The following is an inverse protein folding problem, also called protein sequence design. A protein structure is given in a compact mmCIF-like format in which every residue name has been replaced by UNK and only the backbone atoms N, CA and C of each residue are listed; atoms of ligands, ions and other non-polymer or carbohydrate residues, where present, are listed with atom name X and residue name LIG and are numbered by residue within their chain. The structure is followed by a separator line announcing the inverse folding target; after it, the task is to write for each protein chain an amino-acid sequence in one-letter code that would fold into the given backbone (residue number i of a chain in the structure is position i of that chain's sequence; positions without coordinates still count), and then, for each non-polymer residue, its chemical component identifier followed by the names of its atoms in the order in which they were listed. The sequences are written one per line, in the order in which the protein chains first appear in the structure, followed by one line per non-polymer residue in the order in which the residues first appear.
data_IF_258544881302
#
_entry.id   IF_258544881302
#
_cell.length_a   1.000
_cell.length_b   1.000
_cell.length_c   1.000
_cell.angle_alpha   90.00
_cell.angle_beta   90.00
_cell.angle_gamma   90.00
#
_symmetry.space_group_name_H-M   'P 1'
#
loop_
_entity.id
_entity.type
_entity.pdbx_description
1 polymer ?
#
# COMPACT_ATOMS: atom_id res chain seq x y z
N UNK A 1 -28.16 -36.51 40.42
CA UNK A 1 -26.97 -37.46 40.63
C UNK A 1 -25.70 -36.90 40.00
N UNK A 2 -24.72 -37.00 40.08
CA UNK A 2 -23.40 -36.53 40.10
C UNK A 2 -22.69 -36.55 38.21
N UNK A 3 -22.42 -34.89 38.46
CA UNK A 3 -21.34 -34.88 36.91
C UNK A 3 -20.03 -34.82 37.77
N UNK A 4 -19.55 -35.32 37.85
CA UNK A 4 -17.49 -34.77 38.31
C UNK A 4 -16.90 -35.95 37.60
N UNK A 5 -15.74 -35.55 37.08
CA UNK A 5 -14.56 -36.30 36.40
C UNK A 5 -14.76 -36.08 34.78
N UNK A 6 -13.98 -35.05 34.47
CA UNK A 6 -12.42 -35.37 33.71
C UNK A 6 -12.02 -34.40 33.15
N UNK A 7 -10.94 -33.66 34.10
CA UNK A 7 -9.76 -32.54 33.83
C UNK A 7 -8.55 -33.88 34.48
N UNK A 8 -7.81 -34.42 33.01
CA UNK A 8 -6.74 -34.15 32.86
C UNK A 8 -6.12 -34.72 31.87
N UNK A 9 -4.66 -34.10 31.71
CA UNK A 9 -3.58 -34.75 30.38
C UNK A 9 -4.34 -33.81 28.96
N UNK A 10 -3.08 -33.00 28.57
CA UNK A 10 -1.58 -32.85 28.24
C UNK A 10 -1.41 -31.26 28.49
N UNK A 11 0.14 -30.97 29.29
CA UNK A 11 0.79 -29.90 29.13
C UNK A 11 1.91 -30.37 28.90
N UNK A 12 2.08 -29.95 27.34
CA UNK A 12 3.23 -30.11 27.05
C UNK A 12 4.45 -28.73 27.43
N UNK A 13 5.40 -28.85 27.57
CA UNK A 13 5.96 -28.23 27.91
C UNK A 13 7.24 -27.53 26.41
N UNK A 14 7.19 -26.36 26.18
CA UNK A 14 7.74 -25.69 25.20
C UNK A 14 8.90 -25.09 25.81
N UNK A 15 10.08 -26.09 25.21
CA UNK A 15 11.27 -25.39 25.64
C UNK A 15 11.72 -24.64 24.44
N UNK A 16 12.75 -23.75 24.96
CA UNK A 16 13.07 -22.29 23.77
C UNK A 16 14.50 -23.43 23.78
N UNK A 17 14.62 -23.42 21.84
CA UNK A 17 15.50 -23.53 21.22
C UNK A 17 16.14 -22.64 20.85
N UNK A 18 17.41 -22.62 21.75
CA UNK A 18 18.75 -21.81 21.54
C UNK A 18 19.05 -21.99 20.02
N UNK A 19 19.61 -21.17 18.78
CA UNK A 19 20.06 -21.59 17.83
C UNK A 19 21.25 -20.92 17.76
N UNK A 20 22.73 -21.97 17.94
CA UNK A 20 24.28 -21.48 17.71
C UNK A 20 24.30 -20.82 17.00
N UNK A 21 24.32 -19.15 16.54
CA UNK A 21 25.42 -18.88 15.40
C UNK A 21 27.09 -19.09 15.27
N UNK A 22 27.73 -19.47 14.55
CA UNK A 22 29.09 -20.11 14.59
C UNK A 22 29.56 -18.77 13.99
N UNK A 23 31.38 -18.89 14.43
CA UNK A 23 31.74 -17.23 14.22
C UNK A 23 32.31 -17.52 13.45
N UNK A 24 32.40 -16.65 12.12
CA UNK A 24 32.76 -16.01 10.76
C UNK A 24 34.07 -16.04 11.48
N UNK A 25 35.26 -16.63 11.03
CA UNK A 25 36.89 -16.58 10.88
C UNK A 25 37.26 -16.75 9.05
N UNK A 26 37.37 -15.63 8.46
CA UNK A 26 38.87 -15.42 8.07
C UNK A 26 39.12 -14.39 7.11
N UNK A 27 39.74 -13.78 6.93
CA UNK A 27 39.87 -12.65 5.93
C UNK A 27 41.33 -12.82 5.11
N UNK A 28 41.04 -13.13 3.69
CA UNK A 28 42.26 -13.50 2.76
C UNK A 28 42.76 -12.21 2.33
N UNK A 29 43.61 -11.98 3.04
CA UNK A 29 44.21 -10.86 2.52
C UNK A 29 44.88 -10.98 0.83
N UNK A 30 44.38 -10.20 -0.19
CA UNK A 30 45.07 -10.61 -1.53
C UNK A 30 46.30 -9.46 -1.55
N UNK A 31 47.51 -9.96 -1.56
CA UNK A 31 48.77 -9.23 -1.88
C UNK A 31 48.57 -8.79 -3.29
N UNK A 32 48.69 -7.08 -3.67
CA UNK A 32 48.66 -6.03 -4.27
C UNK A 32 50.50 -6.34 -4.82
N UNK A 33 50.65 -6.94 -5.88
CA UNK A 33 52.24 -6.78 -6.75
C UNK A 33 52.71 -5.88 -7.02
N UNK A 34 53.42 -4.96 -6.62
CA UNK A 34 54.20 -3.94 -7.48
C UNK A 34 54.57 -4.10 -9.27
N UNK A 35 53.78 -3.43 -10.14
CA UNK A 35 54.79 -3.27 -11.61
C UNK A 35 55.14 -2.15 -11.79
N UNK A 36 56.46 -1.68 -11.60
CA UNK A 36 56.68 -0.49 -12.52
C UNK A 36 56.75 -0.69 -13.56
N UNK A 37 56.16 0.17 -14.31
CA UNK A 37 56.61 0.55 -15.95
C UNK A 37 57.84 1.08 -15.99
N UNK A 38 59.12 0.94 -16.71
CA UNK A 38 60.39 1.49 -17.28
C UNK A 38 59.69 2.80 -18.15
N UNK A 39 60.94 3.90 -18.48
CA UNK A 39 60.77 5.17 -19.23
C UNK A 39 61.18 4.90 -20.71
N UNK A 40 60.18 5.52 -21.56
CA UNK A 40 60.33 5.98 -22.48
C UNK A 40 59.90 7.34 -22.88
N UNK A 41 60.64 7.90 -23.46
CA UNK A 41 60.93 9.26 -23.31
C UNK A 41 59.48 9.88 -24.19
N UNK A 42 59.55 10.87 -24.95
CA UNK A 42 58.18 11.72 -25.21
C UNK A 42 58.66 12.48 -26.73
N UNK A 43 57.70 11.88 -27.89
CA UNK A 43 57.84 12.70 -28.83
C UNK A 43 56.76 13.52 -28.65
N UNK A 44 57.04 14.61 -29.30
CA UNK A 44 56.19 15.79 -29.24
C UNK A 44 55.40 15.25 -30.76
N UNK A 45 54.22 16.08 -30.43
CA UNK A 45 53.08 15.88 -31.43
C UNK A 45 52.02 16.80 -31.00
N UNK A 46 52.20 18.09 -32.08
CA UNK A 46 51.13 19.15 -32.12
C UNK A 46 50.25 18.25 -32.23
N UNK A 47 48.80 18.59 -31.20
CA UNK A 47 47.50 18.35 -31.20
C UNK A 47 47.36 19.99 -31.74
N UNK A 48 46.12 19.99 -32.73
CA UNK A 48 44.99 20.70 -33.03
C UNK A 48 44.42 21.72 -32.19
N UNK A 49 44.49 22.83 -31.63
CA UNK A 49 43.12 23.16 -31.04
C UNK A 49 41.92 23.54 -31.87
N UNK A 50 41.11 22.72 -31.27
CA UNK A 50 39.51 22.65 -31.64
C UNK A 50 38.97 24.13 -30.76
N UNK A 51 38.53 24.66 -31.37
CA UNK A 51 37.85 25.86 -30.24
C UNK A 51 36.63 25.61 -29.37
N UNK A 52 36.56 25.51 -28.05
CA UNK A 52 35.54 25.77 -27.22
C UNK A 52 34.65 25.80 -26.83
N UNK A 53 33.49 25.21 -27.53
CA UNK A 53 32.55 25.56 -27.73
C UNK A 53 31.97 25.63 -26.37
N UNK A 54 31.36 26.63 -26.19
CA UNK A 54 30.32 27.19 -24.70
C UNK A 54 29.72 25.99 -24.72
N UNK A 55 29.18 25.44 -23.78
CA UNK A 55 27.92 24.88 -23.68
C UNK A 55 27.15 25.69 -22.88
N UNK A 56 26.10 26.15 -23.35
CA UNK A 56 24.74 27.23 -23.17
C UNK A 56 24.36 26.11 -21.64
N UNK A 57 24.40 26.83 -20.78
CA UNK A 57 23.43 26.19 -19.64
C UNK A 57 22.37 26.08 -19.88
N UNK A 58 21.92 25.18 -20.34
CA UNK A 58 20.48 24.48 -20.09
C UNK A 58 20.06 24.52 -18.61
N UNK A 59 18.68 25.90 -18.51
CA UNK A 59 18.19 26.34 -17.16
C UNK A 59 17.28 24.87 -16.78
N UNK A 60 17.64 24.14 -16.26
CA UNK A 60 16.46 22.98 -15.62
C UNK A 60 15.04 23.68 -15.51
N UNK A 61 14.34 22.77 -16.34
CA UNK A 61 12.92 23.74 -16.12
C UNK A 61 12.46 24.01 -14.54
N UNK A 62 12.17 25.69 -14.76
CA UNK A 62 12.09 25.60 -12.96
C UNK A 62 10.69 24.41 -13.05
N UNK A 63 10.59 23.73 -11.89
CA UNK A 63 9.83 22.72 -10.82
C UNK A 63 8.56 23.53 -11.14
N UNK A 64 7.37 23.24 -11.92
CA UNK A 64 5.88 23.72 -11.39
C UNK A 64 5.63 24.11 -10.12
N UNK A 65 5.09 25.20 -10.02
CA UNK A 65 4.79 25.38 -8.81
C UNK A 65 4.03 24.45 -7.81
N UNK A 66 4.23 23.73 -6.17
CA UNK A 66 3.51 22.67 -5.85
C UNK A 66 1.82 23.27 -5.47
N UNK A 67 1.10 22.48 -5.91
CA UNK A 67 -0.03 22.92 -5.19
C UNK A 67 -0.07 22.47 -3.96
N UNK A 68 -0.70 23.90 -3.39
CA UNK A 68 -0.49 24.12 -1.98
C UNK A 68 -1.84 23.69 -1.60
N UNK A 69 -2.72 23.16 -2.23
CA UNK A 69 -4.38 22.18 -1.82
C UNK A 69 -3.94 20.98 -1.02
N UNK A 70 -4.16 21.06 -0.08
CA UNK A 70 -4.30 19.70 1.14
C UNK A 70 -4.75 18.32 0.07
N UNK A 71 -3.92 17.47 0.83
CA UNK A 71 -4.55 16.27 0.07
C UNK A 71 -5.46 15.28 1.08
N UNK A 72 -6.60 14.65 -0.23
CA UNK A 72 -7.52 13.69 0.86
C UNK A 72 -7.35 12.25 0.19
N UNK A 73 -6.96 11.20 0.93
CA UNK A 73 -6.37 10.23 0.66
C UNK A 73 -7.30 9.11 0.83
N UNK A 74 -7.95 8.40 -0.84
CA UNK A 74 -9.02 7.41 0.01
C UNK A 74 -8.83 5.98 -0.42
N UNK A 75 -8.99 5.27 0.36
CA UNK A 75 -8.69 3.61 0.17
C UNK A 75 -9.91 3.06 -0.67
N UNK A 76 -9.81 2.19 -1.75
CA UNK A 76 -10.68 1.90 -2.03
C UNK A 76 -11.80 0.79 -2.09
N UNK A 77 -10.97 -0.72 -1.70
CA UNK A 77 -11.84 -2.03 -1.43
C UNK A 77 -12.16 -1.58 0.29
N UNK A 78 -13.34 -2.37 0.15
CA UNK A 78 -14.21 -1.94 1.23
C UNK A 78 -14.54 -0.55 1.84
N UNK A 79 -14.20 0.33 1.23
CA UNK A 79 -13.83 1.81 1.27
C UNK A 79 -14.94 2.72 0.49
N UNK A 80 -14.57 2.70 -0.70
CA UNK A 80 -15.40 2.97 -1.65
C UNK A 80 -16.99 2.21 -1.99
N UNK A 81 -16.89 1.24 -1.34
CA UNK A 81 -17.66 0.08 -1.89
C UNK A 81 -18.00 -0.64 -0.38
N UNK A 82 -19.00 -1.41 -0.07
CA UNK A 82 -19.88 -1.66 1.07
C UNK A 82 -18.43 -3.28 0.94
N UNK A 83 -18.21 -3.68 2.26
CA UNK A 83 -18.02 -4.88 2.61
C UNK A 83 -18.91 -6.11 2.36
N UNK A 84 -20.55 -5.72 2.33
CA UNK A 84 -21.51 -6.53 1.81
C UNK A 84 -21.83 -6.58 0.86
N UNK A 85 -20.67 -6.56 -0.43
CA UNK A 85 -20.76 -6.30 -1.72
C UNK A 85 -19.86 -7.99 -1.63
N UNK A 86 -19.36 -8.60 -0.95
CA UNK A 86 -18.85 -10.48 -0.87
C UNK A 86 -17.34 -10.47 -1.48
N UNK A 87 -16.98 -9.16 -2.09
CA UNK A 87 -15.78 -9.59 -2.82
C UNK A 87 -14.73 -9.88 -2.11
N UNK A 88 -14.91 -9.32 -0.83
CA UNK A 88 -13.91 -9.86 -0.06
C UNK A 88 -13.63 -11.51 0.14
N UNK A 89 -15.03 -11.89 0.28
CA UNK A 89 -15.29 -13.48 0.12
C UNK A 89 -14.77 -14.09 -1.04
N UNK A 90 -15.36 -13.89 -2.26
CA UNK A 90 -14.28 -14.27 -3.31
C UNK A 90 -13.21 -14.11 -3.83
N UNK A 91 -11.90 -13.03 -3.19
CA UNK A 91 -10.94 -12.35 -3.39
C UNK A 91 -10.55 -13.65 -2.23
N UNK A 92 -10.91 -13.98 -0.93
CA UNK A 92 -10.24 -15.05 -0.26
C UNK A 92 -9.98 -16.68 -0.66
N UNK A 93 -11.44 -16.64 -1.79
CA UNK A 93 -11.50 -17.88 -2.40
C UNK A 93 -10.27 -17.73 -3.36
N UNK A 94 -9.99 -17.09 -4.06
CA UNK A 94 -8.75 -17.16 -4.95
C UNK A 94 -7.82 -17.34 -4.58
N UNK A 95 -7.19 -16.14 -3.29
CA UNK A 95 -6.18 -16.13 -2.73
C UNK A 95 -5.75 -17.64 -2.16
N UNK A 96 -7.19 -18.10 -1.66
CA UNK A 96 -6.88 -19.59 -0.94
C UNK A 96 -6.34 -20.84 -2.20
N UNK A 97 -7.14 -20.77 -3.39
CA UNK A 97 -6.71 -21.33 -4.48
C UNK A 97 -5.88 -21.59 -5.03
N UNK A 98 -5.09 -20.04 -4.96
CA UNK A 98 -3.28 -19.65 -5.62
C UNK A 98 -2.69 -20.20 -4.78
N UNK A 99 -3.01 -20.09 -3.06
CA UNK A 99 -1.78 -20.72 -2.19
C UNK A 99 -1.74 -22.05 -2.32
N UNK A 100 -3.17 -22.85 -2.79
CA UNK A 100 -2.67 -24.59 -3.33
C UNK A 100 -2.50 -24.82 -4.50
N UNK A 101 -2.65 -24.29 -5.32
CA UNK A 101 -1.75 -24.42 -6.39
C UNK A 101 0.04 -24.35 -6.81
N UNK A 102 0.19 -22.76 -6.13
CA UNK A 102 1.71 -22.55 -6.04
C UNK A 102 2.21 -22.70 -5.06
N UNK A 103 2.15 -23.33 -4.38
CA UNK A 103 2.81 -23.97 -2.99
C UNK A 103 2.38 -25.41 -2.79
N UNK A 104 1.69 -26.20 -3.30
CA UNK A 104 1.00 -27.03 -3.00
C UNK A 104 0.98 -28.00 -1.78
N UNK A 105 -0.04 -27.17 -1.29
CA UNK A 105 -0.45 -27.00 -0.15
C UNK A 105 -2.14 -27.54 0.54
N UNK A 106 -2.48 -28.43 1.14
CA UNK A 106 -4.29 -28.42 1.41
C UNK A 106 -5.04 -27.37 1.73
N UNK A 107 -6.36 -27.43 1.54
CA UNK A 107 -6.76 -26.42 1.79
C UNK A 107 -6.83 -25.29 3.19
N UNK A 108 -6.46 -26.20 4.31
CA UNK A 108 -6.06 -25.75 6.02
C UNK A 108 -4.86 -25.09 5.98
N UNK A 109 -4.07 -25.41 5.29
CA UNK A 109 -3.01 -25.63 5.22
C UNK A 109 -2.67 -24.06 4.74
N UNK A 110 -3.20 -23.67 3.71
CA UNK A 110 -3.30 -22.98 2.85
C UNK A 110 -4.37 -21.71 3.00
N UNK A 111 -5.11 -21.89 3.96
CA UNK A 111 -5.79 -21.16 4.39
C UNK A 111 -5.63 -20.45 5.66
N UNK A 112 -4.76 -21.42 6.58
CA UNK A 112 -3.85 -21.05 7.94
C UNK A 112 -2.15 -19.69 7.00
N UNK A 113 -1.77 -20.43 6.39
CA UNK A 113 -1.00 -19.13 5.87
C UNK A 113 -1.28 -18.32 5.03
N UNK A 114 -1.77 -18.44 4.51
CA UNK A 114 -2.67 -17.13 3.70
C UNK A 114 -3.18 -15.55 5.14
N UNK A 115 -3.44 -16.23 5.61
CA UNK A 115 -4.32 -15.87 7.25
C UNK A 115 -3.30 -15.27 7.99
N UNK A 116 -1.88 -15.49 8.04
CA UNK A 116 -0.80 -15.74 8.82
C UNK A 116 -0.27 -14.85 8.01
N UNK A 117 0.31 -14.64 6.52
CA UNK A 117 0.57 -13.51 5.79
C UNK A 117 -0.06 -12.05 5.60
N UNK A 118 -1.27 -12.17 6.05
CA UNK A 118 -2.11 -11.02 5.77
C UNK A 118 -2.07 -10.43 7.15
N UNK A 119 -2.16 -11.20 8.33
CA UNK A 119 -1.99 -10.15 9.74
C UNK A 119 -0.23 -10.21 9.94
N UNK A 120 0.88 -10.64 9.40
CA UNK A 120 1.95 -10.24 9.13
C UNK A 120 2.71 -9.16 8.78
N UNK A 121 1.80 -8.54 7.49
CA UNK A 121 2.08 -8.19 6.21
C UNK A 121 1.57 -7.06 6.09
N UNK A 122 0.10 -7.33 6.18
CA UNK A 122 -1.05 -6.36 6.39
C UNK A 122 -1.81 -6.66 4.56
N UNK A 123 -1.11 -7.83 3.32
CA UNK A 123 -1.10 -8.24 2.53
C UNK A 123 -0.54 -9.56 2.09
N UNK A 124 -1.73 -10.72 1.54
CA UNK A 124 -1.37 -11.79 1.33
C UNK A 124 0.07 -12.23 0.15
N UNK A 125 0.00 -11.30 -0.88
CA UNK A 125 1.54 -11.85 -1.89
C UNK A 125 2.54 -10.82 -0.87
N UNK A 126 2.34 -9.80 -0.19
CA UNK A 126 3.71 -9.61 0.59
C UNK A 126 4.41 -10.61 1.33
N UNK A 127 4.00 -11.69 1.86
CA UNK A 127 4.12 -12.84 2.53
C UNK A 127 4.69 -13.95 1.34
N UNK A 128 3.87 -13.88 0.53
CA UNK A 128 4.13 -15.15 -1.00
C UNK A 128 5.37 -14.21 -1.35
N UNK A 129 6.05 -13.27 -1.60
CA UNK A 129 7.41 -12.69 -2.34
C UNK A 129 8.34 -12.78 -1.16
N UNK A 130 8.12 -12.27 -0.05
CA UNK A 130 9.01 -12.68 0.96
C UNK A 130 9.61 -13.94 1.24
N UNK A 131 8.97 -15.03 1.07
CA UNK A 131 9.18 -16.19 1.49
C UNK A 131 8.90 -17.50 0.50
N UNK A 132 8.58 -17.12 -0.49
CA UNK A 132 8.31 -18.13 -1.94
C UNK A 132 8.94 -17.41 -3.07
N UNK A 133 8.84 -17.86 -3.93
CA UNK A 133 9.71 -17.13 -5.44
C UNK A 133 8.33 -17.14 -6.30
N UNK A 134 7.61 -16.40 -5.97
CA UNK A 134 6.13 -16.34 -6.43
C UNK A 134 6.06 -14.87 -7.14
N UNK A 135 5.69 -14.82 -8.85
CA UNK A 135 5.73 -13.63 -9.45
C UNK A 135 4.53 -12.92 -9.12
N UNK A 136 4.69 -11.74 -8.38
CA UNK A 136 3.65 -11.41 -7.93
C UNK A 136 2.42 -10.47 -9.22
N UNK A 137 2.73 -10.61 -10.45
CA UNK A 137 1.80 -10.41 -11.48
C UNK A 137 0.99 -11.40 -11.69
N UNK A 138 1.83 -13.13 -11.58
CA UNK A 138 0.95 -13.70 -11.89
C UNK A 138 -0.20 -13.95 -10.56
N UNK A 139 -0.25 -13.67 -9.54
CA UNK A 139 -1.09 -13.73 -8.44
C UNK A 139 -2.02 -12.47 -8.88
N UNK A 140 -1.50 -11.74 -9.08
CA UNK A 140 -2.65 -10.32 -9.81
C UNK A 140 -3.23 -10.96 -11.16
N UNK A 141 -2.57 -11.78 -11.73
CA UNK A 141 -3.85 -12.21 -12.93
C UNK A 141 -5.09 -13.43 -12.44
N UNK A 142 -4.67 -14.15 -11.60
CA UNK A 142 -4.95 -14.98 -11.06
C UNK A 142 -6.13 -15.12 -9.94
N UNK A 143 -5.78 -13.79 -8.89
CA UNK A 143 -6.78 -13.01 -8.16
C UNK A 143 -7.38 -12.05 -8.47
N UNK A 144 -6.45 -10.80 -8.36
CA UNK A 144 -7.06 -9.53 -8.64
C UNK A 144 -8.05 -9.59 -9.88
N UNK A 145 -7.37 -9.95 -10.83
CA UNK A 145 -8.37 -9.94 -12.32
C UNK A 145 -9.33 -10.82 -12.44
N UNK A 146 -9.38 -12.26 -11.70
CA UNK A 146 -9.93 -12.98 -11.56
C UNK A 146 -11.60 -12.52 -11.28
N UNK A 147 -11.40 -11.44 -10.11
CA UNK A 147 -12.69 -11.44 -9.86
C UNK A 147 -13.64 -10.65 -10.02
N UNK A 148 -14.82 -11.42 -10.56
CA UNK A 148 -16.35 -10.90 -11.04
C UNK A 148 -16.64 -9.65 -10.66
N UNK A 149 -15.56 -8.65 -10.77
CA UNK A 149 -16.00 -7.21 -10.03
C UNK A 149 -17.39 -6.28 -11.21
N UNK A 150 -17.50 -6.83 -12.29
CA UNK A 150 -18.45 -6.27 -13.43
C UNK A 150 -19.86 -6.86 -13.05
N UNK A 151 -20.10 -7.92 -12.19
CA UNK A 151 -21.00 -8.36 -12.13
C UNK A 151 -21.53 -8.07 -10.72
N UNK A 152 -20.48 -7.85 -9.43
CA UNK A 152 -20.83 -7.19 -8.26
C UNK A 152 -20.99 -5.51 -8.30
N UNK A 153 -20.37 -5.20 -8.63
CA UNK A 153 -20.01 -3.85 -8.47
C UNK A 153 -21.10 -2.53 -9.32
N UNK A 154 -21.48 -1.85 -8.69
CA UNK A 154 -22.56 -1.06 -9.53
C UNK A 154 -22.58 0.50 -9.01
N UNK A 155 -22.58 1.75 -10.06
CA UNK A 155 -22.43 3.11 -9.44
C UNK A 155 -23.30 3.17 -8.20
N UNK A 156 -23.13 3.66 -7.25
CA UNK A 156 -23.81 4.09 -6.28
C UNK A 156 -23.80 6.19 -6.13
N UNK A 157 -24.82 6.00 -6.66
CA UNK A 157 -25.58 7.50 -6.28
C UNK A 157 -25.16 8.61 -5.09
N UNK A 158 -24.82 8.15 -3.94
CA UNK A 158 -25.04 8.02 -2.67
C UNK A 158 -23.04 8.72 -3.02
N UNK A 159 -22.27 7.99 -3.00
CA UNK A 159 -20.71 8.04 -3.38
C UNK A 159 -20.77 8.68 -3.98
N UNK A 160 -21.24 9.31 -4.73
CA UNK A 160 -20.87 9.83 -5.86
C UNK A 160 -21.04 11.33 -5.62
N UNK A 161 -22.71 11.64 -5.21
CA UNK A 161 -22.73 13.00 -4.85
C UNK A 161 -21.88 13.29 -3.37
N UNK A 162 -21.18 12.29 -2.89
CA UNK A 162 -20.56 12.58 -1.50
C UNK A 162 -18.83 13.19 -1.74
N UNK A 163 -18.59 12.68 -3.23
CA UNK A 163 -17.27 13.00 -3.88
C UNK A 163 -17.90 14.33 -4.40
N UNK A 164 -18.63 14.95 -5.27
CA UNK A 164 -18.94 16.33 -5.93
C UNK A 164 -19.01 17.27 -4.66
N UNK A 165 -19.49 16.79 -3.97
CA UNK A 165 -19.94 17.92 -2.41
C UNK A 165 -18.52 18.27 -1.90
N UNK A 166 -17.68 17.38 -2.21
CA UNK A 166 -16.22 17.74 -1.61
C UNK A 166 -15.87 19.31 -2.83
N UNK A 167 -15.07 19.84 -1.91
CA UNK A 167 -14.42 21.27 -2.31
C UNK A 167 -13.00 21.05 -3.07
N UNK A 168 -13.09 20.83 -4.42
CA UNK A 168 -11.99 20.44 -4.85
C UNK A 168 -10.96 22.10 -5.33
N UNK A 169 -11.69 22.97 -5.09
CA UNK A 169 -10.74 24.12 -4.42
C UNK A 169 -10.36 24.56 -3.54
N UNK A 170 -10.06 23.98 -2.83
CA UNK A 170 -9.78 23.43 -0.72
C UNK A 170 -9.04 21.86 -0.91
N UNK A 171 -9.46 21.05 -1.66
CA UNK A 171 -8.89 19.63 -1.16
C UNK A 171 -8.49 19.25 -2.70
N UNK A 172 -7.47 18.57 -3.01
CA UNK A 172 -7.53 17.31 -3.59
C UNK A 172 -7.55 15.68 -3.42
N UNK A 173 -8.10 14.83 -4.29
CA UNK A 173 -8.84 14.00 -4.02
C UNK A 173 -7.86 12.84 -4.44
N UNK A 174 -7.30 11.47 -3.89
CA UNK A 174 -6.03 11.11 -4.39
C UNK A 174 -6.66 9.64 -3.87
N UNK A 175 -6.14 8.40 -4.73
CA UNK A 175 -6.51 6.87 -4.08
C UNK A 175 -5.01 6.22 -3.47
N UNK A 176 -5.58 5.37 -2.12
CA UNK A 176 -4.19 5.17 -1.92
C UNK A 176 -4.49 3.77 -1.65
N UNK A 177 -4.20 2.76 -1.99
CA UNK A 177 -4.51 1.30 -2.23
C UNK A 177 -3.45 0.50 -2.14
N UNK A 178 -3.61 -0.51 -1.60
CA UNK A 178 -2.89 -2.05 -1.92
C UNK A 178 -3.25 -2.70 -2.50
N UNK A 179 -4.16 -2.85 -3.13
CA UNK A 179 -4.69 -3.09 -4.55
C UNK A 179 -3.41 -2.89 -6.21
N UNK A 180 -3.37 -3.86 -7.10
CA UNK A 180 -2.52 -3.34 -7.82
C UNK A 180 -3.12 -2.14 -8.87
N UNK A 181 -2.81 -1.93 -10.17
CA UNK A 181 -3.39 -0.68 -10.48
C UNK A 181 -4.49 -1.05 -11.34
N UNK A 182 -4.65 -2.40 -11.95
CA UNK A 182 -5.66 -2.55 -12.60
C UNK A 182 -6.40 -3.12 -12.09
N UNK A 183 -6.88 -3.77 -11.17
CA UNK A 183 -7.49 -3.71 -9.80
C UNK A 183 -8.08 -2.33 -10.09
N UNK A 184 -7.54 -1.33 -9.33
CA UNK A 184 -7.78 -0.31 -8.47
C UNK A 184 -8.32 0.58 -10.02
N UNK A 185 -7.75 0.83 -10.68
CA UNK A 185 -8.66 1.39 -11.88
C UNK A 185 -10.06 0.96 -12.71
N UNK A 186 -10.18 -0.48 -12.57
CA UNK A 186 -11.48 -1.13 -12.73
C UNK A 186 -12.57 -1.07 -11.82
N UNK A 187 -12.09 -0.89 -10.34
CA UNK A 187 -13.59 -0.67 -9.46
C UNK A 187 -13.70 0.98 -9.58
N UNK A 188 -12.88 2.06 -9.69
CA UNK A 188 -13.20 3.64 -9.51
C UNK A 188 -13.99 3.52 -10.89
N UNK A 189 -14.21 2.89 -12.09
CA UNK A 189 -14.26 2.62 -13.58
C UNK A 189 -15.96 1.92 -13.12
N UNK A 190 -16.02 0.81 -12.41
CA UNK A 190 -16.89 -0.13 -12.32
C UNK A 190 -18.18 1.52 -11.61
N UNK A 191 -17.83 1.99 -10.23
CA UNK A 191 -18.48 2.98 -9.56
C UNK A 191 -18.93 4.13 -9.87
N UNK A 192 -18.38 4.17 -11.33
CA UNK A 192 -18.03 5.71 -11.91
C UNK A 192 -17.93 6.89 -11.60
N UNK A 193 -16.72 6.61 -10.88
CA UNK A 193 -15.91 7.88 -9.68
C UNK A 193 -14.44 7.92 -10.32
N UNK A 194 -13.93 7.83 -11.18
CA UNK A 194 -12.95 7.75 -12.15
C UNK A 194 -12.18 8.97 -11.57
N UNK A 195 -13.16 9.90 -12.80
CA UNK A 195 -13.23 11.24 -12.60
C UNK A 195 -13.22 12.17 -11.58
N UNK A 196 -13.43 11.55 -9.96
CA UNK A 196 -13.10 12.60 -8.91
C UNK A 196 -11.88 12.66 -8.49
N UNK A 197 -10.61 11.49 -8.89
CA UNK A 197 -9.47 11.23 -8.29
C UNK A 197 -8.52 12.04 -9.24
N UNK A 198 -7.50 12.83 -9.04
CA UNK A 198 -6.60 13.56 -9.28
C UNK A 198 -5.55 12.42 -9.67
N UNK A 199 -5.19 11.24 -8.96
CA UNK A 199 -4.19 10.16 -9.23
C UNK A 199 -4.49 9.52 -8.12
N UNK A 200 -3.68 8.40 -8.39
CA UNK A 200 -3.68 6.92 -7.31
C UNK A 200 -2.32 6.28 -7.10
N UNK A 201 -1.95 6.21 -5.85
CA UNK A 201 -0.58 5.62 -4.81
C UNK A 201 -1.39 4.23 -4.75
N UNK A 202 -0.41 3.29 -5.85
CA UNK A 202 -0.57 1.73 -5.14
C UNK A 202 0.08 0.71 -5.25
N UNK A 203 0.03 -0.30 -4.64
CA UNK A 203 0.89 -1.20 -4.55
C UNK A 203 1.68 -2.18 -5.44
N UNK A 204 2.70 -1.33 -6.15
CA UNK A 204 3.13 -2.12 -7.33
C UNK A 204 3.76 -3.50 -7.65
N UNK A 205 2.87 -4.16 -8.21
CA UNK A 205 3.26 -5.57 -8.05
C UNK A 205 4.67 -6.06 -8.94
N UNK A 206 4.51 -5.43 -9.89
CA UNK A 206 5.79 -4.64 -11.34
C UNK A 206 7.09 -4.35 -10.42
N UNK A 207 6.94 -4.07 -8.98
CA UNK A 207 8.45 -3.63 -8.26
C UNK A 207 9.06 -4.45 -6.73
N UNK A 208 10.19 -4.92 -6.92
CA UNK A 208 10.58 -5.94 -5.71
C UNK A 208 11.33 -5.11 -4.72
N UNK A 209 11.24 -5.45 -3.43
CA UNK A 209 10.55 -5.36 -2.41
C UNK A 209 9.04 -4.43 -3.05
N UNK A 210 7.38 -5.31 -2.24
CA UNK A 210 6.63 -4.69 -2.65
C UNK A 210 6.15 -3.57 -1.36
N UNK A 211 5.72 -2.14 -1.79
CA UNK A 211 5.85 -1.34 -1.10
C UNK A 211 4.13 -1.03 -0.79
N UNK A 212 3.67 -1.74 0.11
CA UNK A 212 1.93 -1.46 0.53
C UNK A 212 1.72 -1.21 1.91
N UNK A 213 0.37 -0.14 2.09
CA UNK A 213 0.24 0.00 3.80
C UNK A 213 0.37 -1.68 4.63
N UNK A 214 0.13 -0.68 5.73
CA UNK A 214 1.12 0.15 6.77
C UNK A 214 2.21 0.40 6.68
N UNK A 215 2.96 -0.12 5.50
CA UNK A 215 4.41 0.46 5.28
C UNK A 215 5.04 2.12 5.68
N UNK A 216 5.63 2.77 6.45
CA UNK A 216 5.81 3.76 6.36
C UNK A 216 6.48 4.48 4.84
N UNK A 217 6.80 3.57 3.96
CA UNK A 217 7.11 4.16 2.47
C UNK A 217 6.17 3.92 1.63
N UNK A 218 5.31 3.24 1.92
CA UNK A 218 3.74 3.64 1.15
C UNK A 218 3.28 4.91 1.58
N UNK A 219 3.35 5.34 2.76
CA UNK A 219 2.58 7.15 3.16
C UNK A 219 3.84 8.01 2.63
N UNK A 220 4.62 7.79 2.54
CA UNK A 220 5.70 8.74 1.87
C UNK A 220 5.67 9.31 0.23
N UNK A 221 5.47 7.73 -0.02
CA UNK A 221 5.54 7.58 -1.43
C UNK A 221 4.33 8.45 -1.89
N UNK A 222 2.89 8.05 -1.42
CA UNK A 222 1.68 8.94 -1.73
C UNK A 222 1.43 10.69 -1.49
N UNK A 223 2.42 10.95 -0.24
CA UNK A 223 2.69 11.82 -0.18
C UNK A 223 3.54 12.98 -1.00
N UNK A 224 4.30 12.21 -1.95
CA UNK A 224 5.40 12.67 -2.78
C UNK A 224 4.56 12.88 -3.91
N UNK A 225 3.82 11.69 -4.56
CA UNK A 225 3.29 11.40 -5.80
C UNK A 225 2.10 12.35 -5.58
N UNK A 226 1.34 12.76 -4.55
CA UNK A 226 0.47 13.48 -4.44
C UNK A 226 1.00 14.81 -4.51
N UNK A 227 2.24 15.37 -4.13
CA UNK A 227 2.59 16.58 -3.81
C UNK A 227 2.31 17.05 -2.82
N UNK A 228 2.05 16.25 -1.23
CA UNK A 228 1.66 17.21 0.12
C UNK A 228 2.80 17.91 0.21
N UNK A 229 2.58 18.72 0.93
CA UNK A 229 3.57 19.84 1.50
C UNK A 229 3.96 19.54 2.76
N UNK A 230 3.15 19.01 3.36
CA UNK A 230 3.86 18.51 4.99
C UNK A 230 2.35 16.82 4.97
N UNK A 231 2.77 16.32 6.14
CA UNK A 231 1.87 15.09 6.97
C UNK A 231 0.64 16.07 7.31
N UNK A 232 0.88 17.08 8.09
CA UNK A 232 -0.05 17.39 8.73
C UNK A 232 -1.50 18.16 7.43
N UNK A 233 -1.28 18.38 6.14
CA UNK A 233 -2.32 18.50 5.30
C UNK A 233 -2.51 17.61 4.48
N UNK A 234 -2.15 16.05 5.26
CA UNK A 234 -2.89 15.17 4.58
C UNK A 234 -3.99 14.40 5.62
N UNK A 235 -5.47 14.41 4.68
CA UNK A 235 -6.71 13.17 5.71
C UNK A 235 -6.48 11.80 4.39
N UNK A 236 -7.01 11.37 4.97
CA UNK A 236 -7.30 9.39 5.08
C UNK A 236 -8.64 9.22 5.39
N UNK A 237 -9.07 8.17 5.10
CA UNK A 237 -10.05 7.39 5.09
C UNK A 237 -10.12 5.84 4.47
N UNK A 238 -9.90 4.71 5.11
CA UNK A 238 -9.72 3.28 5.54
C UNK A 238 -10.27 2.39 6.14
N UNK A 239 -11.05 1.55 6.21
CA UNK A 239 -11.59 0.49 6.68
C UNK A 239 -10.83 -0.32 7.41
N UNK A 240 -9.54 0.24 6.83
CA UNK A 240 -8.41 -1.17 7.54
C UNK A 240 -7.92 -0.28 9.15
N UNK A 241 -8.50 -0.81 10.38
CA UNK A 241 -7.90 -0.11 11.64
C UNK A 241 -6.07 0.00 11.75
N UNK A 242 -5.38 -1.02 11.11
CA UNK A 242 -4.11 -1.26 10.84
C UNK A 242 -3.61 0.41 10.23
N UNK A 243 -4.22 0.41 9.46
CA UNK A 243 -3.48 1.46 7.76
C UNK A 243 -4.01 2.87 8.56
N UNK A 244 -4.97 3.23 9.32
CA UNK A 244 -5.69 4.17 10.08
C UNK A 244 -4.47 4.41 11.51
N UNK A 245 -4.32 3.60 11.95
CA UNK A 245 -3.54 3.52 13.18
C UNK A 245 -1.97 4.41 12.46
N UNK A 246 -1.09 3.49 11.66
CA UNK A 246 -0.48 3.94 10.95
C UNK A 246 -0.19 5.60 10.20
N UNK A 247 -1.11 5.72 9.43
CA UNK A 247 -1.70 7.15 9.18
C UNK A 247 -1.81 7.79 10.06
N UNK A 248 -2.29 7.94 11.32
CA UNK A 248 -2.49 8.64 12.52
C UNK A 248 -1.52 9.13 12.88
N UNK A 249 -0.54 8.04 13.22
CA UNK A 249 0.94 8.25 14.18
C UNK A 249 2.01 8.70 12.92
N UNK A 250 1.85 8.85 11.95
CA UNK A 250 2.60 10.00 10.95
C UNK A 250 1.97 11.32 10.87
N UNK A 251 0.91 11.14 11.48
CA UNK A 251 -0.01 12.80 11.39
C UNK A 251 -0.81 13.38 10.79
N UNK A 252 -1.25 12.32 9.98
CA UNK A 252 -2.45 12.60 9.26
C UNK A 252 -3.69 12.73 10.22
N UNK A 253 -4.71 13.33 9.25
CA UNK A 253 -6.26 13.22 10.28
C UNK A 253 -6.83 12.13 9.34
N UNK A 254 -7.24 11.29 10.22
CA UNK A 254 -7.36 9.88 9.59
C UNK A 254 -8.84 9.72 10.54
N UNK A 255 -9.90 9.34 9.08
CA UNK A 255 -10.95 8.64 9.66
C UNK A 255 -11.37 6.94 9.09
N UNK A 256 -11.50 6.64 10.69
CA UNK A 256 -11.42 5.08 10.27
C UNK A 256 -13.05 4.57 10.01
N UNK A 257 -13.38 4.07 9.09
CA UNK A 257 -14.53 3.39 8.81
C UNK A 257 -14.95 1.74 8.94
N UNK A 258 -15.81 2.09 9.73
CA UNK A 258 -16.34 0.44 10.25
C UNK A 258 -17.77 0.62 10.17
N UNK A 259 -18.27 -0.18 9.26
CA UNK A 259 -19.60 -0.29 8.58
C UNK A 259 -19.93 -0.98 9.87
N UNK A 260 -21.57 -0.25 9.55
CA UNK A 260 -22.67 -1.23 10.09
C UNK A 260 -22.75 -3.01 10.79
N UNK A 261 -22.47 -3.09 11.40
CA UNK A 261 -22.40 -4.38 11.71
C UNK A 261 -21.31 -5.26 12.39
N UNK A 262 -20.43 -4.44 12.04
CA UNK A 262 -18.76 -4.57 12.47
C UNK A 262 -18.86 -4.22 13.74
N UNK A 263 -18.50 -5.13 14.81
CA UNK A 263 -17.95 -4.50 15.96
C UNK A 263 -16.80 -3.03 16.21
N UNK A 264 -17.09 -2.06 16.62
CA UNK A 264 -15.79 -1.23 17.21
C UNK A 264 -14.65 -1.89 17.76
N UNK A 265 -13.37 -1.75 17.53
CA UNK A 265 -12.13 -1.73 17.96
C UNK A 265 -12.41 -1.43 19.36
N UNK A 266 -11.86 -2.04 20.41
CA UNK A 266 -11.65 -1.53 21.88
C UNK A 266 -10.84 -0.18 21.94
N UNK A 267 -9.72 -0.03 20.96
CA UNK A 267 -8.87 0.59 20.79
C UNK A 267 -9.07 1.84 19.84
N UNK A 268 -9.19 2.92 19.99
CA UNK A 268 -9.43 4.18 18.27
C UNK A 268 -8.92 3.70 17.82
N UNK A 269 -8.55 3.24 16.45
CA UNK A 269 -6.94 3.30 15.34
C UNK A 269 -6.73 4.63 14.96
N UNK A 270 -7.91 5.62 14.97
CA UNK A 270 -7.57 7.16 14.43
C UNK A 270 -8.62 8.01 15.33
N UNK A 271 -8.30 9.48 15.23
CA UNK A 271 -8.86 10.33 16.12
C UNK A 271 -10.48 10.01 15.83
N UNK A 272 -11.19 9.96 14.49
CA UNK A 272 -12.74 9.35 13.85
C UNK A 272 -12.53 7.88 13.84
N UNK A 273 -13.69 7.69 14.33
CA UNK A 273 -14.40 6.36 13.62
C UNK A 273 -15.89 6.60 12.99
N UNK A 274 -15.95 6.09 11.62
CA UNK A 274 -16.84 6.37 11.25
C UNK A 274 -17.73 5.09 10.76
N UNK A 275 -19.35 5.13 10.23
CA UNK A 275 -19.94 4.12 9.86
C UNK A 275 -20.41 4.18 8.29
N UNK A 276 -19.88 5.63 8.20
CA UNK A 276 -20.49 5.40 6.72
C UNK A 276 -19.68 7.06 6.08
N UNK A 277 -19.05 6.71 4.87
CA UNK A 277 -18.60 7.71 4.48
C UNK A 277 -19.10 9.02 4.63
N UNK A 278 -20.69 8.89 4.42
CA UNK A 278 -21.39 10.66 4.63
C UNK A 278 -21.04 11.40 6.33
N UNK A 279 -20.41 10.45 6.94
CA UNK A 279 -19.98 10.88 7.93
C UNK A 279 -18.39 11.75 8.18
N UNK A 280 -17.70 11.96 7.23
CA UNK A 280 -16.45 12.70 6.77
C UNK A 280 -17.10 14.03 6.20
N UNK A 281 -18.64 14.73 5.91
CA UNK A 281 -18.86 16.12 6.18
C UNK A 281 -18.50 16.67 7.63
N UNK A 282 -18.98 16.02 8.88
CA UNK A 282 -19.28 15.98 9.76
C UNK A 282 -17.41 16.03 10.61
N UNK A 283 -16.49 15.31 10.04
CA UNK A 283 -15.22 15.11 10.49
C UNK A 283 -14.36 16.09 9.89
N UNK A 284 -14.76 16.35 8.49
CA UNK A 284 -13.76 17.07 8.12
C UNK A 284 -14.45 18.67 6.81
N UNK A 285 -15.71 19.16 8.07
CA UNK A 285 -16.56 20.14 7.21
C UNK A 285 -16.04 21.26 6.09
N UNK A 286 -14.49 21.33 6.80
CA UNK A 286 -14.19 22.81 5.90
C UNK A 286 -13.34 22.17 4.53
N UNK A 287 -13.58 20.38 4.22
CA UNK A 287 -13.36 20.21 2.72
C UNK A 287 -14.49 19.86 2.05
N UNK A 288 -15.70 20.48 2.56
CA UNK A 288 -17.19 20.26 1.88
C UNK A 288 -17.23 21.99 1.07
N UNK A 289 -18.08 21.77 -0.01
CA UNK A 289 -18.91 22.84 -0.26
C UNK A 289 -19.85 23.29 0.69
N UNK A 290 -20.17 24.74 1.25
CA UNK A 290 -20.71 25.24 1.75
C UNK A 290 -22.00 25.09 1.09
N UNK A 291 -23.46 25.08 1.94
CA UNK A 291 -24.60 25.01 1.23
C UNK A 291 -25.48 25.62 0.31
N UNK A 292 -24.66 26.60 0.05
CA UNK A 292 -25.01 28.08 -0.35
C UNK A 292 -24.41 28.32 -1.95
N UNK A 293 -23.46 27.19 -2.24
CA UNK A 293 -23.13 26.67 -3.49
C UNK A 293 -23.49 25.88 -4.19
N UNK A 294 -24.63 25.21 -3.94
CA UNK A 294 -25.30 24.13 -4.38
C UNK A 294 -26.63 24.82 -4.98
#
# INVERSE_FOLDING_TARGET
MNHSTLRSLLRIPFAPRTYHVPPSSSFLRCNLSCYRPSSLSPHRNSIPSYPRRTMATTSSPASAPLDPRPVFFFDIDNCLYSKGCNIHDEMQKLINQFFIKHLSLNADDAHMLHMKYYKEYGLAIEGLTRHHKIDPLEFNREVDDALPLDDILKPDPKLRQLLEDIDRSKVRMWLLTNAYVTHAKRVVKLLQVDDMFEGITYCDYGSLPLVCKPSQAMYERAEKEAGASSTSECYFVDDSGLNCTHAAARGWAVAHLVEPGIPLPHVPASQYMIRSLEELRTCFPNLFKTKQEV
#
